data_IF_596172832530
#
_entry.id   IF_596172832530
#
_cell.length_a   1.000
_cell.length_b   1.000
_cell.length_c   1.000
_cell.angle_alpha   90.00
_cell.angle_beta   90.00
_cell.angle_gamma   90.00
#
_symmetry.space_group_name_H-M   'P 1'
#
loop_
_entity.id
_entity.type
_entity.pdbx_description
1 polymer ?
#
# COMPACT_ATOMS: atom_id res chain seq x y z
N UNK A 1 9.08 -45.14 -51.76
CA UNK A 1 10.03 -46.05 -51.95
C UNK A 1 10.84 -45.22 -52.81
N UNK A 2 12.85 -45.28 -52.42
CA UNK A 2 13.51 -45.70 -51.63
C UNK A 2 14.15 -44.97 -51.11
N UNK A 3 14.75 -45.30 -49.65
CA UNK A 3 15.54 -45.90 -48.97
C UNK A 3 17.23 -45.41 -49.31
N UNK A 4 17.64 -45.43 -47.62
CA UNK A 4 18.88 -45.97 -47.64
C UNK A 4 19.83 -44.82 -47.29
N UNK A 5 20.71 -44.98 -46.32
CA UNK A 5 21.61 -45.68 -45.45
C UNK A 5 22.36 -44.74 -44.02
N UNK A 6 22.54 -45.03 -43.22
CA UNK A 6 23.02 -45.60 -41.96
C UNK A 6 25.32 -44.99 -42.37
N UNK A 7 25.49 -44.51 -41.21
CA UNK A 7 26.95 -44.86 -40.77
C UNK A 7 27.31 -44.42 -39.55
N UNK A 8 27.71 -44.63 -38.35
CA UNK A 8 28.63 -45.12 -37.59
C UNK A 8 29.77 -44.84 -37.67
N UNK A 9 30.52 -44.53 -36.66
CA UNK A 9 31.84 -44.76 -35.83
C UNK A 9 32.31 -44.02 -35.22
N UNK A 10 32.32 -43.97 -33.83
CA UNK A 10 33.87 -44.90 -33.12
C UNK A 10 34.30 -43.86 -32.49
N UNK A 11 34.20 -43.95 -30.97
CA UNK A 11 35.10 -43.68 -29.35
C UNK A 11 36.48 -44.63 -29.81
N UNK A 12 37.54 -44.23 -29.20
CA UNK A 12 38.26 -44.44 -28.15
C UNK A 12 39.23 -43.22 -27.59
N UNK A 13 39.23 -42.89 -26.30
CA UNK A 13 39.37 -44.01 -25.08
C UNK A 13 40.83 -43.62 -24.11
N UNK A 14 40.65 -43.54 -22.99
CA UNK A 14 41.68 -43.78 -22.06
C UNK A 14 42.84 -42.16 -21.98
N UNK A 15 43.14 -42.44 -20.59
CA UNK A 15 43.46 -43.26 -19.40
C UNK A 15 44.10 -41.78 -18.62
N UNK A 16 43.80 -42.29 -17.44
CA UNK A 16 44.44 -42.67 -15.91
C UNK A 16 45.59 -42.05 -15.92
N UNK A 17 45.64 -40.93 -14.49
CA UNK A 17 47.00 -40.35 -13.95
C UNK A 17 46.87 -39.97 -12.71
N UNK A 18 46.72 -40.97 -11.07
CA UNK A 18 46.91 -40.23 -10.10
C UNK A 18 48.28 -39.43 -9.96
N UNK A 19 48.50 -38.52 -8.23
CA UNK A 19 49.48 -38.73 -7.94
C UNK A 19 49.08 -37.31 -6.82
N UNK A 20 48.61 -38.16 -5.62
CA UNK A 20 49.18 -37.62 -4.49
C UNK A 20 49.63 -36.37 -3.78
N UNK A 21 49.32 -35.84 -3.06
CA UNK A 21 49.17 -35.41 -1.24
C UNK A 21 50.71 -34.71 -1.43
N UNK A 22 51.25 -33.46 -0.85
CA UNK A 22 52.01 -33.17 0.47
C UNK A 22 51.22 -32.03 1.06
N UNK A 23 51.26 -32.19 2.31
CA UNK A 23 51.06 -30.73 3.22
C UNK A 23 51.95 -29.80 3.79
N UNK A 24 51.45 -28.89 3.79
CA UNK A 24 52.63 -27.79 4.63
C UNK A 24 51.18 -26.80 5.44
N UNK A 25 51.51 -27.12 6.72
CA UNK A 25 51.10 -26.13 7.68
C UNK A 25 51.93 -25.12 7.81
N UNK A 26 51.49 -24.10 7.94
CA UNK A 26 52.48 -22.35 8.03
C UNK A 26 50.77 -21.84 9.06
N UNK A 27 51.31 -21.32 10.44
CA UNK A 27 51.04 -20.48 11.54
C UNK A 27 50.13 -19.55 10.81
N UNK A 28 49.41 -19.14 11.61
CA UNK A 28 48.76 -17.62 11.82
C UNK A 28 49.32 -17.07 12.88
N UNK A 29 49.96 -15.65 12.52
CA UNK A 29 50.58 -14.77 13.70
C UNK A 29 48.75 -14.03 14.35
N UNK A 30 48.79 -13.68 15.69
CA UNK A 30 48.02 -13.01 16.38
C UNK A 30 47.75 -11.64 16.09
N UNK A 31 46.99 -10.95 16.27
CA UNK A 31 46.83 -9.41 16.17
C UNK A 31 47.23 -8.80 17.54
N UNK A 32 48.21 -7.77 17.50
CA UNK A 32 48.88 -6.70 18.05
C UNK A 32 47.70 -6.31 18.51
N UNK A 33 46.96 -6.07 19.64
CA UNK A 33 46.46 -4.69 20.57
C UNK A 33 47.09 -3.44 20.49
N UNK A 34 46.08 -2.14 19.30
CA UNK A 34 46.60 -0.61 19.77
C UNK A 34 45.19 -0.18 19.72
N UNK A 35 45.54 0.00 21.20
CA UNK A 35 44.04 0.68 21.86
C UNK A 35 44.07 2.06 21.90
N UNK A 36 42.72 2.46 21.70
CA UNK A 36 42.33 3.86 22.62
C UNK A 36 43.39 5.03 22.20
N UNK A 37 42.86 5.41 21.37
CA UNK A 37 42.90 7.45 21.33
C UNK A 37 41.82 7.67 20.40
N UNK A 38 40.80 6.25 19.44
CA UNK A 38 39.77 6.88 18.34
C UNK A 38 38.44 7.17 18.86
N UNK A 39 38.45 5.76 20.29
CA UNK A 39 37.28 6.00 21.01
C UNK A 39 36.61 7.82 22.03
N UNK A 40 38.03 7.94 22.61
CA UNK A 40 38.05 9.37 23.47
C UNK A 40 37.04 10.82 22.09
N UNK A 41 37.88 10.24 21.15
CA UNK A 41 37.76 12.13 20.53
C UNK A 41 36.08 11.77 19.33
N UNK A 42 35.25 10.75 19.41
CA UNK A 42 33.76 10.18 18.99
C UNK A 42 33.20 10.66 20.48
N UNK A 43 32.83 10.32 21.45
CA UNK A 43 32.67 10.78 22.65
C UNK A 43 32.42 12.62 22.82
N UNK A 44 33.74 13.19 22.58
CA UNK A 44 33.56 14.16 22.77
C UNK A 44 33.22 14.75 21.70
N UNK A 45 32.81 14.71 20.50
CA UNK A 45 31.82 15.35 19.54
C UNK A 45 30.73 14.95 19.18
N UNK A 46 30.27 14.08 19.92
CA UNK A 46 28.73 13.67 20.36
C UNK A 46 27.97 14.76 21.46
N UNK A 47 28.70 14.92 22.24
CA UNK A 47 28.33 15.75 23.92
C UNK A 47 28.32 17.37 23.39
N UNK A 48 29.23 17.96 21.97
CA UNK A 48 29.20 19.24 21.51
C UNK A 48 27.65 19.33 20.90
N UNK A 49 27.53 18.09 19.79
CA UNK A 49 26.73 18.48 18.94
C UNK A 49 25.02 18.61 19.60
N UNK A 50 25.11 17.28 20.96
CA UNK A 50 23.98 17.81 21.75
C UNK A 50 23.60 19.02 22.97
N UNK A 51 24.39 19.89 22.98
CA UNK A 51 24.00 21.15 23.62
C UNK A 51 23.59 22.33 22.63
N UNK A 52 24.12 21.59 21.25
CA UNK A 52 23.72 23.20 20.65
C UNK A 52 21.89 23.07 19.91
N UNK A 53 21.28 22.24 20.21
CA UNK A 53 19.97 21.78 20.10
C UNK A 53 18.72 22.21 21.03
N UNK A 54 19.59 23.00 21.61
CA UNK A 54 18.65 23.50 22.89
C UNK A 54 17.56 25.22 22.86
N UNK A 55 17.41 25.50 21.93
CA UNK A 55 16.98 26.83 21.67
C UNK A 55 16.48 26.75 20.20
N UNK A 56 15.31 26.02 19.92
CA UNK A 56 14.36 26.37 19.14
C UNK A 56 13.12 25.70 18.76
N UNK A 57 12.05 26.17 19.72
CA UNK A 57 10.56 25.09 19.60
C UNK A 57 10.07 25.31 18.50
N UNK A 58 9.33 24.10 18.00
CA UNK A 58 8.45 23.76 16.97
C UNK A 58 7.36 25.27 16.58
N UNK A 59 7.44 26.03 15.68
CA UNK A 59 6.52 26.84 14.97
C UNK A 59 5.53 25.98 14.90
N UNK A 60 4.11 26.52 15.76
CA UNK A 60 3.03 25.72 15.30
C UNK A 60 2.28 26.62 14.37
N UNK A 61 2.25 25.62 13.03
CA UNK A 61 0.62 26.20 12.31
C UNK A 61 -0.59 25.77 13.10
N UNK A 62 -1.43 26.79 12.83
CA UNK A 62 -2.31 27.18 14.26
C UNK A 62 -3.37 26.11 13.85
N UNK A 63 -3.23 25.10 14.23
CA UNK A 63 -4.58 24.68 14.93
C UNK A 63 -4.70 24.30 16.47
N UNK A 64 -5.75 25.09 17.01
CA UNK A 64 -6.24 25.01 18.09
C UNK A 64 -6.10 23.69 18.98
N UNK A 65 -4.91 23.59 19.83
CA UNK A 65 -5.30 22.22 20.89
C UNK A 65 -6.38 21.94 21.48
N UNK A 66 -7.03 20.96 21.17
CA UNK A 66 -8.71 20.34 22.16
C UNK A 66 -8.15 20.70 23.47
N UNK A 67 -8.86 20.88 23.82
CA UNK A 67 -9.02 21.18 25.64
C UNK A 67 -8.95 19.35 26.11
N UNK A 68 -8.07 19.70 26.50
CA UNK A 68 -7.68 18.33 27.77
C UNK A 68 -9.11 17.29 27.93
N UNK A 69 -10.25 18.51 28.51
CA UNK A 69 -11.43 17.04 29.24
C UNK A 69 -12.30 16.47 28.08
N UNK A 70 -11.75 17.89 26.75
CA UNK A 70 -12.69 16.87 25.58
C UNK A 70 -12.26 15.77 25.16
N UNK A 71 -10.70 15.55 25.56
CA UNK A 71 -9.96 14.23 25.19
C UNK A 71 -10.45 13.38 26.17
N UNK A 72 -10.33 13.71 27.42
CA UNK A 72 -10.63 12.82 28.64
C UNK A 72 -12.28 12.31 28.18
N UNK A 73 -13.02 13.19 28.06
CA UNK A 73 -14.32 12.46 27.68
C UNK A 73 -14.79 11.87 26.23
N UNK A 74 -13.83 11.78 25.24
CA UNK A 74 -13.50 11.01 24.02
C UNK A 74 -12.76 9.59 24.52
N UNK A 75 -12.13 9.52 25.08
CA UNK A 75 -11.29 8.67 25.91
C UNK A 75 -12.56 7.86 27.14
N UNK A 76 -13.11 8.15 27.65
CA UNK A 76 -14.29 7.62 28.64
C UNK A 76 -15.73 7.20 27.62
N UNK A 77 -15.79 7.91 26.56
CA UNK A 77 -16.62 7.41 25.84
C UNK A 77 -16.59 6.00 24.79
N UNK A 78 -14.91 5.97 23.97
CA UNK A 78 -14.54 4.64 23.64
C UNK A 78 -14.28 3.55 24.57
N UNK A 79 -14.06 3.96 26.15
CA UNK A 79 -13.67 2.61 27.17
C UNK A 79 -15.24 2.32 27.42
N UNK A 80 -16.18 3.34 27.65
CA UNK A 80 -17.11 2.77 28.17
C UNK A 80 -18.23 1.66 26.70
N UNK A 81 -17.91 2.17 25.49
CA UNK A 81 -17.99 1.30 24.47
C UNK A 81 -17.99 0.39 24.14
N UNK A 82 -16.57 0.13 24.88
CA UNK A 82 -15.44 -0.92 24.74
C UNK A 82 -16.10 -1.98 25.82
N UNK A 83 -16.24 -1.54 27.12
CA UNK A 83 -17.08 -2.48 27.81
C UNK A 83 -18.09 -2.40 28.18
N UNK A 84 -19.06 -1.86 27.25
CA UNK A 84 -20.75 -2.61 27.17
C UNK A 84 -20.73 -3.41 26.06
N UNK A 85 -19.76 -3.85 25.05
CA UNK A 85 -19.77 -4.43 24.13
C UNK A 85 -19.35 -5.93 24.75
N UNK A 86 -18.35 -5.57 25.46
CA UNK A 86 -17.30 -6.78 26.43
C UNK A 86 -18.76 -7.25 27.46
N UNK A 87 -19.52 -6.85 28.11
CA UNK A 87 -20.25 -7.06 28.95
C UNK A 87 -21.52 -7.44 28.49
N UNK A 88 -21.94 -7.34 27.28
CA UNK A 88 -23.18 -7.84 26.17
C UNK A 88 -23.05 -9.00 25.82
N UNK A 89 -21.38 -9.89 25.95
CA UNK A 89 -20.99 -10.60 24.80
C UNK A 89 -21.35 -10.50 23.07
N UNK A 90 -20.95 -9.08 22.66
CA UNK A 90 -21.25 -9.18 21.51
C UNK A 90 -20.16 -9.15 20.23
N UNK A 91 -19.05 -9.90 20.97
CA UNK A 91 -17.56 -10.63 20.08
C UNK A 91 -18.20 -11.79 19.37
N UNK A 92 -19.01 -11.47 18.93
CA UNK A 92 -19.60 -13.07 18.16
C UNK A 92 -19.50 -12.14 16.63
N UNK A 93 -18.68 -13.14 15.69
CA UNK A 93 -18.28 -12.69 14.36
C UNK A 93 -19.41 -12.49 13.28
N UNK A 94 -19.67 -10.86 13.04
CA UNK A 94 -20.39 -10.39 12.15
C UNK A 94 -22.21 -10.32 12.00
N UNK A 95 -22.13 -9.63 13.53
CA UNK A 95 -24.02 -8.76 13.82
C UNK A 95 -23.49 -7.55 14.24
N UNK A 96 -24.18 -6.21 13.10
CA UNK A 96 -23.83 -5.60 13.98
C UNK A 96 -25.27 -4.87 14.52
N UNK A 97 -25.35 -4.41 15.49
CA UNK A 97 -26.71 -3.90 16.23
C UNK A 97 -27.59 -2.91 15.46
N UNK A 98 -28.55 -2.50 15.42
CA UNK A 98 -29.01 -1.29 15.04
C UNK A 98 -28.70 -0.10 15.25
N UNK A 99 -28.55 0.78 15.07
CA UNK A 99 -28.28 2.27 15.06
C UNK A 99 -29.38 3.11 15.53
N UNK A 100 -29.49 2.93 16.36
CA UNK A 100 -30.74 4.28 16.44
C UNK A 100 -30.16 5.58 16.00
N UNK A 101 -31.79 6.78 15.31
CA UNK A 101 -31.17 7.68 15.19
C UNK A 101 -30.38 8.55 14.34
N UNK A 102 -30.40 8.78 13.14
CA UNK A 102 -29.84 9.77 12.27
C UNK A 102 -30.83 9.45 10.32
N UNK A 103 -31.04 10.20 10.40
CA UNK A 103 -31.78 10.60 8.53
C UNK A 103 -30.64 9.61 7.70
N UNK A 104 -30.05 9.00 7.74
CA UNK A 104 -29.60 8.45 6.34
C UNK A 104 -30.31 8.36 4.98
N UNK A 105 -29.69 9.05 4.32
CA UNK A 105 -30.21 9.53 3.20
C UNK A 105 -30.96 7.76 2.51
N UNK A 106 -31.57 8.10 1.57
CA UNK A 106 -32.17 5.97 0.88
C UNK A 106 -30.91 5.75 0.40
N UNK A 107 -30.40 6.40 -0.47
CA UNK A 107 -29.30 5.81 -1.50
C UNK A 107 -28.42 5.36 -0.31
N UNK A 108 -27.58 5.08 0.76
CA UNK A 108 -27.32 4.68 1.66
C UNK A 108 -27.63 3.62 2.61
N UNK A 109 -29.01 3.43 2.57
CA UNK A 109 -29.50 2.56 2.87
C UNK A 109 -29.99 1.11 2.10
N UNK A 110 -30.07 1.74 0.38
CA UNK A 110 -29.92 0.91 -0.41
C UNK A 110 -28.91 -0.05 -0.54
N UNK A 111 -27.41 0.79 -0.59
CA UNK A 111 -26.52 -0.02 -0.75
C UNK A 111 -26.14 -1.39 0.61
N UNK A 112 -26.18 -1.04 1.80
CA UNK A 112 -25.80 -1.94 2.77
C UNK A 112 -27.47 -2.36 2.93
N UNK A 113 -28.09 -2.43 2.47
CA UNK A 113 -29.35 -3.84 2.40
C UNK A 113 -29.09 -4.34 1.26
N UNK A 114 -28.75 -3.98 0.03
CA UNK A 114 -27.90 -5.05 -1.18
C UNK A 114 -26.37 -5.29 -0.94
N UNK A 115 -25.78 -5.55 -0.03
CA UNK A 115 -24.68 -5.67 0.65
C UNK A 115 -25.15 -7.36 1.24
N UNK A 116 -26.05 -6.72 2.15
CA UNK A 116 -26.39 -7.58 3.32
C UNK A 116 -27.61 -8.73 2.81
N UNK A 117 -28.28 -8.35 1.09
CA UNK A 117 -29.07 -9.29 0.82
C UNK A 117 -28.12 -10.26 0.04
N UNK A 118 -26.98 -9.75 -1.01
CA UNK A 118 -26.45 -10.26 -1.90
C UNK A 118 -25.92 -11.98 -1.19
N UNK A 119 -27.00 -12.72 -1.66
CA UNK A 119 -26.65 -14.43 -1.71
C UNK A 119 -25.00 -14.12 -1.80
N UNK A 120 -24.29 -14.91 -0.92
CA UNK A 120 -22.85 -15.54 -1.17
C UNK A 120 -22.73 -16.20 -2.75
N UNK A 121 -22.17 -15.43 -3.41
CA UNK A 121 -22.45 -16.63 -5.08
C UNK A 121 -20.80 -17.43 -5.45
N UNK A 122 -20.76 -17.11 -4.52
CA UNK A 122 -19.14 -17.93 -4.88
C UNK A 122 -18.17 -18.60 -3.55
N UNK A 123 -17.36 -19.50 -3.29
CA UNK A 123 -16.27 -18.94 -2.39
C UNK A 123 -14.79 -18.53 -2.77
N UNK A 124 -14.58 -17.42 -2.87
CA UNK A 124 -13.37 -16.67 -3.61
C UNK A 124 -11.58 -17.50 -3.17
N UNK A 125 -10.94 -17.03 -3.94
CA UNK A 125 -9.82 -17.99 -4.02
C UNK A 125 -8.47 -16.92 -2.67
N UNK A 126 -8.88 -16.83 -2.65
CA UNK A 126 -8.07 -16.09 -0.83
C UNK A 126 -8.84 -16.81 0.07
N UNK A 127 -10.24 -17.55 -0.10
CA UNK A 127 -10.98 -17.92 1.45
C UNK A 127 -10.27 -19.51 1.01
N UNK A 128 -10.13 -19.82 -0.11
CA UNK A 128 -10.18 -21.16 -0.40
C UNK A 128 -8.12 -21.27 0.09
N UNK A 129 -7.67 -20.05 -0.37
CA UNK A 129 -6.03 -20.15 0.40
C UNK A 129 -5.90 -20.01 1.66
N UNK A 130 -6.68 -19.37 2.70
CA UNK A 130 -6.70 -19.16 3.75
C UNK A 130 -7.54 -20.70 4.37
N UNK A 131 -8.06 -20.85 3.88
CA UNK A 131 -8.57 -22.48 4.72
C UNK A 131 -7.50 -23.41 5.34
N UNK A 132 -7.85 -24.37 6.24
CA UNK A 132 -7.21 -25.35 6.44
C UNK A 132 -6.62 -26.17 5.52
N UNK A 133 -5.05 -26.37 5.18
CA UNK A 133 -5.38 -27.67 4.30
C UNK A 133 -5.94 -29.24 4.31
N UNK A 134 -6.24 -29.33 3.23
CA UNK A 134 -6.73 -30.85 3.54
C UNK A 134 -6.09 -31.72 2.76
N UNK A 135 -5.60 -32.93 3.50
CA UNK A 135 -4.17 -33.86 2.92
C UNK A 135 -5.16 -34.65 2.35
N UNK A 136 -6.59 -35.13 2.17
CA UNK A 136 -7.16 -35.79 1.04
C UNK A 136 -7.52 -35.09 -0.45
N UNK A 137 -7.22 -34.18 -0.07
CA UNK A 137 -7.53 -32.70 -1.09
C UNK A 137 -7.12 -33.28 -2.96
N UNK A 138 -7.06 -33.23 -4.14
CA UNK A 138 -6.57 -33.52 -5.56
C UNK A 138 -5.65 -32.45 -5.51
N UNK A 139 -4.59 -32.39 -6.25
CA UNK A 139 -3.76 -31.64 -6.34
C UNK A 139 -3.95 -29.98 -7.19
N UNK A 140 -5.13 -29.57 -7.78
CA UNK A 140 -6.27 -28.67 -8.09
C UNK A 140 -6.15 -27.96 -6.67
N UNK A 141 -6.25 -28.34 -5.69
CA UNK A 141 -7.23 -28.40 -4.46
C UNK A 141 -5.79 -27.20 -3.86
N UNK A 142 -4.49 -28.05 -3.66
CA UNK A 142 -3.56 -28.30 -2.85
C UNK A 142 -2.59 -26.46 -3.04
N UNK A 143 -2.02 -25.96 -2.21
CA UNK A 143 -1.16 -24.84 -1.95
C UNK A 143 -0.39 -24.78 -3.28
N UNK A 144 0.94 -26.00 -3.50
CA UNK A 144 1.38 -25.49 -4.68
C UNK A 144 1.13 -25.58 -5.87
N UNK A 145 -0.21 -25.84 -6.19
CA UNK A 145 -1.39 -25.76 -7.50
C UNK A 145 -1.58 -23.63 -6.91
N UNK A 146 -1.96 -23.19 -5.78
CA UNK A 146 -2.68 -21.91 -5.18
C UNK A 146 -1.09 -21.44 -6.28
N UNK A 147 0.15 -21.40 -5.67
CA UNK A 147 1.10 -20.91 -6.07
C UNK A 147 1.43 -20.75 -7.24
N UNK A 148 1.05 -21.84 -8.14
CA UNK A 148 1.34 -21.07 -9.41
C UNK A 148 0.09 -19.99 -10.46
N UNK A 149 -0.56 -20.35 -9.79
CA UNK A 149 -2.25 -19.84 -10.01
C UNK A 149 -1.87 -18.02 -9.28
N UNK A 150 -1.33 -17.77 -8.55
CA UNK A 150 -0.87 -16.25 -8.03
C UNK A 150 0.63 -16.08 -8.75
N UNK A 151 1.15 -17.07 -9.30
CA UNK A 151 2.08 -16.51 -10.01
C UNK A 151 1.83 -16.24 -12.13
N UNK A 152 0.74 -16.57 -12.21
CA UNK A 152 0.03 -16.57 -13.27
C UNK A 152 -0.85 -15.24 -13.14
N UNK A 153 -1.03 -14.85 -12.47
CA UNK A 153 -1.80 -13.22 -11.75
C UNK A 153 -0.40 -12.27 -11.73
N UNK A 154 0.41 -12.82 -11.36
CA UNK A 154 1.38 -11.50 -11.20
C UNK A 154 2.20 -11.30 -12.57
N UNK A 155 2.36 -12.18 -13.52
CA UNK A 155 2.49 -12.04 -14.72
C UNK A 155 1.62 -11.44 -15.82
N UNK A 156 0.38 -11.61 -15.43
CA UNK A 156 -0.95 -11.33 -16.33
C UNK A 156 -0.45 -9.57 -15.40
N UNK A 157 -0.51 -9.41 -14.67
CA UNK A 157 -0.58 -7.81 -14.01
C UNK A 157 0.29 -7.27 -14.84
N UNK A 158 1.61 -8.09 -14.66
CA UNK A 158 3.18 -7.18 -14.94
C UNK A 158 3.20 -7.28 -16.34
N UNK A 159 2.33 -7.61 -17.07
CA UNK A 159 2.64 -7.75 -18.84
C UNK A 159 1.57 -6.72 -19.21
N UNK A 160 0.54 -6.47 -18.43
CA UNK A 160 -0.72 -5.46 -18.51
C UNK A 160 -0.32 -4.18 -18.17
N UNK A 161 0.48 -4.03 -17.37
CA UNK A 161 0.66 -2.55 -16.74
C UNK A 161 2.26 -2.18 -17.01
N UNK A 162 2.76 -3.13 -17.76
CA UNK A 162 4.53 -3.22 -18.39
C UNK A 162 4.82 -1.27 -18.79
N UNK A 163 3.80 -0.99 -19.40
CA UNK A 163 3.88 0.64 -19.87
C UNK A 163 4.01 1.98 -18.99
N UNK A 164 2.78 1.05 -17.89
CA UNK A 164 2.44 2.25 -16.81
C UNK A 164 4.05 2.61 -16.24
N UNK A 165 4.42 4.23 -16.09
CA UNK A 165 5.77 4.60 -15.21
C UNK A 165 4.80 5.51 -14.23
N UNK A 166 4.16 6.24 -14.74
CA UNK A 166 3.61 7.47 -13.65
C UNK A 166 2.06 7.46 -13.03
N UNK A 167 2.08 6.44 -12.78
CA UNK A 167 0.95 5.62 -12.26
C UNK A 167 0.16 6.31 -10.85
N UNK A 168 -1.07 7.16 -10.49
CA UNK A 168 -1.55 7.44 -9.14
C UNK A 168 -2.38 6.81 -8.75
N UNK A 169 -2.27 5.90 -7.82
CA UNK A 169 -3.51 5.42 -6.85
C UNK A 169 -4.34 6.00 -6.31
N UNK A 170 -5.81 6.06 -6.45
CA UNK A 170 -6.98 6.50 -5.53
C UNK A 170 -7.54 6.00 -4.92
N UNK A 171 -7.67 5.69 -3.46
CA UNK A 171 -8.70 4.82 -2.75
C UNK A 171 -9.69 5.75 -2.18
N UNK A 172 -11.34 5.16 -2.00
CA UNK A 172 -12.10 5.91 -1.07
C UNK A 172 -12.80 4.74 -1.00
N UNK A 173 -13.78 5.21 -0.06
CA UNK A 173 -15.14 4.77 0.18
C UNK A 173 -16.21 4.45 -1.02
N UNK A 174 -16.17 3.09 -1.55
CA UNK A 174 -17.36 2.43 -2.69
C UNK A 174 -18.60 3.15 -2.33
N UNK A 175 -18.96 3.51 -1.26
CA UNK A 175 -20.35 4.10 -1.10
C UNK A 175 -20.45 5.79 -1.02
N UNK A 176 -19.91 6.23 -1.54
CA UNK A 176 -19.42 7.39 -1.83
C UNK A 176 -20.23 7.86 -3.27
N UNK A 177 -21.56 8.69 -3.01
CA UNK A 177 -22.68 9.02 -4.05
C UNK A 177 -21.88 9.87 -4.92
N UNK A 178 -22.34 10.09 -6.27
CA UNK A 178 -22.33 10.93 -6.90
C UNK A 178 -22.71 12.67 -6.83
N UNK A 179 -23.72 12.82 -5.39
CA UNK A 179 -24.13 13.51 -4.51
C UNK A 179 -22.98 14.49 -4.16
N UNK A 180 -22.34 13.64 -3.28
CA UNK A 180 -21.11 13.94 -2.63
C UNK A 180 -20.35 14.75 -2.97
N UNK A 181 -19.91 15.40 -2.10
CA UNK A 181 -18.56 16.74 -2.38
C UNK A 181 -17.29 16.05 -3.07
N UNK A 182 -17.51 14.88 -1.90
CA UNK A 182 -16.00 13.94 -1.96
C UNK A 182 -15.96 13.28 -3.50
N UNK A 183 -16.96 12.79 -4.03
CA UNK A 183 -17.30 12.46 -5.12
C UNK A 183 -16.43 13.47 -6.16
N UNK A 184 -17.10 14.58 -6.21
CA UNK A 184 -16.56 15.80 -7.30
C UNK A 184 -15.14 15.86 -6.96
N UNK A 185 -14.86 15.91 -5.70
CA UNK A 185 -13.18 16.50 -5.89
C UNK A 185 -12.59 15.29 -6.28
N UNK A 186 -12.93 14.19 -5.58
CA UNK A 186 -11.72 13.06 -6.54
C UNK A 186 -12.17 12.70 -7.84
N UNK A 187 -13.16 13.15 -8.51
CA UNK A 187 -13.18 13.26 -10.74
C UNK A 187 -12.37 14.53 -10.58
N UNK A 188 -12.41 15.68 -9.82
CA UNK A 188 -11.75 16.65 -10.34
C UNK A 188 -9.81 16.80 -10.00
N UNK A 189 -9.82 15.95 -8.59
CA UNK A 189 -8.17 15.90 -8.51
C UNK A 189 -7.82 15.10 -9.92
N UNK A 190 -8.47 13.55 -10.11
CA UNK A 190 -8.21 12.79 -10.94
C UNK A 190 -8.11 13.40 -12.94
N UNK A 191 -8.81 14.24 -12.82
CA UNK A 191 -9.07 15.38 -13.91
C UNK A 191 -7.25 15.96 -14.21
N UNK A 192 -7.21 16.89 -13.34
CA UNK A 192 -6.20 17.61 -12.92
C UNK A 192 -4.69 16.52 -12.86
N UNK A 193 -4.59 15.60 -12.63
CA UNK A 193 -3.52 14.47 -12.69
C UNK A 193 -3.57 14.06 -14.53
N UNK A 194 -4.41 13.81 -14.84
CA UNK A 194 -4.85 13.10 -15.75
C UNK A 194 -4.04 14.24 -17.05
N UNK A 195 -4.46 15.52 -16.78
CA UNK A 195 -4.12 16.33 -17.69
C UNK A 195 -2.65 16.66 -17.41
N UNK A 196 -2.22 16.20 -16.68
CA UNK A 196 -0.88 16.38 -15.99
C UNK A 196 0.03 15.42 -16.67
N UNK A 197 -0.41 14.89 -17.33
CA UNK A 197 -0.24 13.04 -17.85
C UNK A 197 0.05 12.18 -17.25
N UNK A 198 -0.53 11.76 -16.08
CA UNK A 198 -0.87 10.52 -15.25
C UNK A 198 -1.32 9.96 -15.36
N UNK A 199 -0.97 8.60 -15.30
CA UNK A 199 -2.20 7.37 -15.38
C UNK A 199 -2.71 7.09 -13.76
N UNK A 200 -4.23 7.16 -13.72
CA UNK A 200 -5.12 7.39 -12.65
C UNK A 200 -5.09 5.45 -12.47
N UNK A 201 -4.85 4.91 -11.03
CA UNK A 201 -5.28 3.52 -11.18
C UNK A 201 -6.13 3.63 -10.05
N UNK A 202 -7.08 2.97 -9.99
CA UNK A 202 -8.12 2.83 -9.00
C UNK A 202 -8.43 1.04 -8.79
N UNK A 203 -9.43 0.71 -7.40
CA UNK A 203 -9.73 -0.26 -7.71
C UNK A 203 -10.89 -0.54 -8.44
N UNK A 204 -11.40 -0.29 -9.43
CA UNK A 204 -12.70 -0.29 -10.49
C UNK A 204 -13.48 -0.08 -9.80
N UNK A 205 -14.36 -0.32 -8.66
CA UNK A 205 -15.60 -0.53 -8.05
C UNK A 205 -16.23 1.36 -8.36
N UNK A 206 -17.11 1.43 -7.45
CA UNK A 206 -18.54 2.31 -7.53
C UNK A 206 -17.84 3.40 -6.58
N UNK A 207 -18.02 4.95 -6.15
CA UNK A 207 -18.10 5.52 -5.45
C UNK A 207 -16.51 6.60 -5.51
N UNK A 208 -15.70 6.51 -4.79
CA UNK A 208 -14.28 7.22 -5.09
C UNK A 208 -13.60 6.58 -6.32
N UNK A 209 -13.51 5.29 -6.29
CA UNK A 209 -13.12 5.03 -7.39
C UNK A 209 -13.53 5.27 -8.99
N UNK A 210 -14.85 5.22 -8.91
CA UNK A 210 -15.40 5.37 -10.35
C UNK A 210 -15.52 7.07 -10.51
N UNK A 211 -15.55 7.65 -9.70
CA UNK A 211 -15.21 9.12 -9.76
C UNK A 211 -13.41 9.78 -9.98
N UNK A 212 -12.98 8.88 -9.77
CA UNK A 212 -11.41 9.12 -10.15
C UNK A 212 -11.28 8.43 -11.41
N UNK A 213 -11.83 7.25 -11.80
CA UNK A 213 -11.87 6.82 -13.05
C UNK A 213 -12.65 7.87 -14.39
N UNK A 214 -13.32 8.57 -13.75
CA UNK A 214 -14.32 9.34 -14.36
C UNK A 214 -13.48 10.67 -14.57
N UNK A 215 -12.76 11.44 -13.93
CA UNK A 215 -11.81 11.95 -13.98
C UNK A 215 -10.60 12.16 -14.43
N UNK A 216 -10.07 11.08 -14.50
CA UNK A 216 -8.58 10.65 -15.29
C UNK A 216 -9.26 10.43 -16.95
N UNK A 217 -10.66 10.00 -17.49
CA UNK A 217 -10.79 9.96 -18.84
C UNK A 217 -11.46 11.41 -19.64
N UNK A 218 -12.11 12.03 -18.35
CA UNK A 218 -12.47 13.79 -18.43
C UNK A 218 -11.12 14.76 -19.26
N UNK A 219 -9.88 14.52 -18.35
CA UNK A 219 -8.15 14.68 -18.62
C UNK A 219 -8.03 14.32 -19.69
N UNK A 220 -8.00 13.19 -20.01
CA UNK A 220 -7.53 12.51 -21.47
C UNK A 220 -6.58 11.66 -20.87
N UNK A 221 -6.69 11.73 -19.65
CA UNK A 221 -5.15 10.48 -19.24
C UNK A 221 -5.93 9.34 -19.50
N UNK A 222 -5.01 8.04 -19.08
CA UNK A 222 -5.52 6.61 -19.03
C UNK A 222 -5.97 6.00 -17.83
N UNK A 223 -7.10 5.85 -17.82
CA UNK A 223 -7.76 5.32 -16.35
C UNK A 223 -7.98 3.85 -16.53
N UNK A 224 -6.94 3.28 -14.97
CA UNK A 224 -6.83 1.83 -15.28
C UNK A 224 -7.89 0.89 -14.06
N UNK A 225 -8.10 -0.13 -13.84
CA UNK A 225 -8.80 -0.59 -13.04
C UNK A 225 -8.18 -2.17 -12.15
N UNK A 226 -7.65 -2.14 -11.22
CA UNK A 226 -6.84 -3.43 -10.33
C UNK A 226 -8.17 -3.65 -9.25
N UNK A 227 -9.60 -4.71 -10.13
CA UNK A 227 -10.16 -5.02 -9.71
C UNK A 227 -10.22 -6.20 -8.44
N UNK A 228 -10.77 -6.80 -7.85
CA UNK A 228 -11.13 -7.90 -6.64
C UNK A 228 -12.05 -8.87 -6.97
N UNK A 229 -11.69 -9.49 -7.21
CA UNK A 229 -13.14 -10.87 -7.09
C UNK A 229 -13.94 -11.09 -5.79
N UNK A 230 -14.63 -10.69 -5.36
CA UNK A 230 -15.50 -10.40 -4.14
C UNK A 230 -16.52 -11.77 -4.15
N UNK A 231 -16.81 -12.17 -3.06
CA UNK A 231 -17.87 -13.32 -2.90
C UNK A 231 -19.58 -12.68 -3.61
N UNK A 232 -19.53 -11.28 -3.86
CA UNK A 232 -20.96 -10.73 -4.37
C UNK A 232 -20.41 -10.03 -5.36
N UNK A 233 -21.20 -10.16 -6.41
CA UNK A 233 -20.84 -9.64 -7.94
C UNK A 233 -20.81 -7.69 -7.71
N UNK A 234 -19.62 -7.53 -8.35
CA UNK A 234 -19.62 -6.01 -7.92
C UNK A 234 -18.84 -5.90 -9.71
N UNK A 235 -19.61 -5.68 -10.55
CA UNK A 235 -18.54 -5.23 -11.65
C UNK A 235 -17.41 -4.13 -11.70
N UNK A 236 -16.80 -3.80 -12.74
CA UNK A 236 -15.81 -2.40 -12.72
C UNK A 236 -17.14 -1.19 -13.32
N UNK A 237 -16.58 -0.60 -12.73
CA UNK A 237 -17.22 1.06 -13.20
C UNK A 237 -17.02 1.33 -14.68
N UNK A 238 -17.99 1.97 -15.70
CA UNK A 238 -17.51 2.28 -17.02
C UNK A 238 -16.67 3.07 -17.70
N UNK A 239 -15.78 3.25 -16.24
CA UNK A 239 -15.15 5.02 -16.93
C UNK A 239 -13.28 4.37 -17.04
N UNK A 240 -13.48 2.62 -16.74
CA UNK A 240 -12.09 1.87 -16.51
C UNK A 240 -11.70 1.53 -18.62
N UNK A 241 -10.61 1.97 -18.89
CA UNK A 241 -9.90 1.74 -20.00
C UNK A 241 -8.99 0.05 -20.12
N UNK A 242 -8.34 0.05 -18.68
CA UNK A 242 -7.75 -1.21 -18.70
C UNK A 242 -7.86 -1.68 -17.68
N UNK A 243 -8.53 -2.97 -17.66
CA UNK A 243 -8.93 -3.64 -16.26
C UNK A 243 -8.00 -4.99 -16.28
N UNK A 244 -7.68 -5.35 -15.16
CA UNK A 244 -7.29 -6.62 -14.74
C UNK A 244 -8.09 -6.88 -13.57
N UNK A 245 -8.62 -8.32 -13.43
CA UNK A 245 -9.69 -8.68 -12.43
C UNK A 245 -8.71 -9.75 -11.57
N UNK A 246 -8.38 -9.25 -10.31
CA UNK A 246 -7.21 -10.16 -9.52
C UNK A 246 -8.08 -10.57 -8.36
N UNK A 247 -7.99 -12.49 -8.09
CA UNK A 247 -8.20 -13.16 -7.15
C UNK A 247 -7.54 -13.20 -6.00
N UNK A 248 -6.53 -12.69 -5.88
CA UNK A 248 -5.73 -12.82 -4.43
C UNK A 248 -5.40 -11.39 -4.25
N UNK A 249 -5.90 -10.78 -3.13
CA UNK A 249 -5.16 -9.13 -2.52
C UNK A 249 -4.15 -8.87 -2.38
N UNK A 250 -3.51 -10.01 -2.05
CA UNK A 250 -1.68 -9.69 -2.30
C UNK A 250 -0.86 -8.94 -3.50
N UNK A 251 -1.74 -10.47 -4.65
CA UNK A 251 -0.98 -9.95 -6.15
C UNK A 251 -1.51 -7.90 -6.49
N UNK A 252 -3.12 -7.87 -6.43
CA UNK A 252 -3.85 -6.54 -7.07
C UNK A 252 -2.86 -5.79 -5.95
N UNK A 253 -2.54 -5.94 -4.23
CA UNK A 253 -1.39 -4.73 -3.30
C UNK A 253 -0.09 -4.41 -3.72
N UNK A 254 0.51 -5.71 -4.20
CA UNK A 254 1.55 -5.68 -5.18
C UNK A 254 1.36 -4.42 -6.65
N UNK A 255 0.47 -4.87 -7.20
CA UNK A 255 0.44 -3.63 -8.77
C UNK A 255 0.22 -2.12 -7.64
N UNK A 256 -0.87 -1.81 -7.11
CA UNK A 256 -0.68 -0.62 -6.91
C UNK A 256 0.76 -0.09 -6.31
N UNK A 257 0.96 -0.68 -5.61
CA UNK A 257 2.65 -0.37 -4.79
C UNK A 257 3.88 -0.28 -6.00
N UNK A 258 3.29 -1.05 -7.27
CA UNK A 258 4.65 -1.51 -8.03
C UNK A 258 4.53 0.35 -9.21
N UNK A 259 3.06 0.35 -9.26
CA UNK A 259 2.82 1.10 -10.80
C UNK A 259 2.70 2.52 -10.44
N UNK A 260 2.29 2.83 -8.84
CA UNK A 260 2.09 4.22 -8.46
C UNK A 260 3.56 4.62 -8.06
N UNK A 261 3.45 6.36 -8.20
CA UNK A 261 4.08 7.18 -7.70
C UNK A 261 3.72 8.05 -6.72
N UNK A 262 2.79 7.76 -6.35
CA UNK A 262 2.03 8.60 -5.38
C UNK A 262 0.31 7.76 -4.92
N UNK A 263 0.06 8.23 -3.62
CA UNK A 263 -1.08 7.62 -3.07
C UNK A 263 -2.29 8.61 -2.96
N UNK A 264 -3.43 8.64 -3.04
CA UNK A 264 -4.69 9.61 -2.80
C UNK A 264 -5.33 9.01 -1.74
N UNK A 265 -5.67 9.15 -0.55
CA UNK A 265 -6.43 8.55 0.20
C UNK A 265 -7.90 9.21 0.51
N UNK A 266 -8.94 9.13 -0.40
CA UNK A 266 -10.59 9.47 0.63
C UNK A 266 -10.21 8.84 1.35
N UNK A 267 -11.94 9.69 2.18
CA UNK A 267 -12.91 9.05 3.09
C UNK A 267 -12.46 7.41 2.62
N UNK A 268 -12.83 6.61 4.23
CA UNK A 268 -13.17 5.07 3.10
C UNK A 268 -12.96 3.94 4.34
N UNK A 269 -13.01 2.68 4.24
CA UNK A 269 -13.04 1.89 4.97
C UNK A 269 -12.02 1.10 5.31
N UNK A 270 -11.96 0.03 5.92
CA UNK A 270 -11.43 -1.13 6.04
C UNK A 270 -9.94 -1.09 4.80
N UNK A 271 -10.45 -1.52 3.84
CA UNK A 271 -9.57 -1.39 2.67
C UNK A 271 -9.18 -0.35 2.55
N UNK A 272 -9.95 0.88 2.26
CA UNK A 272 -8.43 2.07 2.55
C UNK A 272 -7.80 2.27 2.96
N UNK A 273 -7.89 1.88 4.62
CA UNK A 273 -6.78 1.81 5.83
C UNK A 273 -5.56 1.08 5.41
N UNK A 274 -6.32 0.04 5.27
CA UNK A 274 -5.19 -0.84 4.66
C UNK A 274 -3.91 -0.65 3.53
N UNK A 275 -4.49 -0.15 2.42
CA UNK A 275 -3.66 0.43 1.48
C UNK A 275 -3.08 1.14 1.72
N UNK A 276 -3.41 2.62 3.19
CA UNK A 276 -2.97 3.85 3.62
C UNK A 276 -1.88 2.74 4.35
N UNK A 277 -1.88 2.29 5.66
CA UNK A 277 -1.20 1.61 6.12
C UNK A 277 0.00 0.80 5.14
N UNK A 278 -0.19 0.18 4.62
CA UNK A 278 0.88 -0.58 3.87
C UNK A 278 1.83 0.03 3.20
N UNK A 279 1.77 1.39 2.66
CA UNK A 279 2.12 2.51 2.07
C UNK A 279 2.63 3.21 3.18
N UNK A 280 2.17 3.39 4.08
CA UNK A 280 3.23 3.79 5.59
C UNK A 280 4.09 3.37 6.13
N UNK A 281 4.02 1.54 6.06
CA UNK A 281 4.73 1.07 6.41
C UNK A 281 6.21 0.65 5.23
N UNK A 282 6.07 0.57 3.76
CA UNK A 282 6.98 0.51 3.40
C UNK A 282 8.01 1.94 3.20
N UNK A 283 7.55 2.99 3.11
CA UNK A 283 8.08 4.41 2.93
C UNK A 283 9.10 3.89 4.60
N UNK A 284 8.10 3.85 5.44
CA UNK A 284 9.10 3.78 6.66
C UNK A 284 9.98 2.90 6.64
N UNK A 285 9.87 1.97 6.45
CA UNK A 285 11.02 0.94 6.55
C UNK A 285 11.94 0.82 5.32
N UNK A 286 11.64 2.19 4.59
CA UNK A 286 12.90 2.57 3.21
C UNK A 286 13.06 1.64 2.18
N UNK A 287 11.75 0.81 1.53
CA UNK A 287 11.07 0.04 0.74
C UNK A 287 10.93 0.59 -0.46
N UNK A 288 10.64 1.90 -0.10
CA UNK A 288 9.68 2.97 -1.17
C UNK A 288 10.13 4.47 -0.99
N UNK A 289 10.63 5.04 -1.81
CA UNK A 289 11.04 6.13 -1.51
C UNK A 289 10.65 7.52 -2.71
N UNK A 290 10.50 8.40 -1.66
CA UNK A 290 9.75 10.07 -2.10
C UNK A 290 8.40 9.64 -2.72
N UNK A 291 7.59 9.12 -2.20
CA UNK A 291 6.21 8.58 -2.23
C UNK A 291 5.05 9.24 -1.55
N UNK A 292 4.95 10.16 -2.15
CA UNK A 292 3.80 11.37 -1.22
C UNK A 292 2.64 10.03 -0.88
N UNK A 293 2.19 10.30 0.10
CA UNK A 293 0.59 10.01 0.51
C UNK A 293 0.07 11.33 0.89
N UNK A 294 -1.28 11.23 0.01
CA UNK A 294 -1.89 12.74 0.22
C UNK A 294 -3.27 12.14 1.07
N UNK A 295 -3.52 12.60 2.52
CA UNK A 295 -4.61 12.34 3.17
C UNK A 295 -5.70 13.74 2.52
N UNK A 296 -6.69 13.60 1.97
CA UNK A 296 -8.02 14.69 1.01
C UNK A 296 -9.40 13.96 1.84
N UNK A 297 -9.71 15.31 2.63
CA UNK A 297 -10.71 15.18 3.55
C UNK A 297 -9.87 15.46 5.57
N UNK A 298 -9.59 16.53 5.31
CA UNK A 298 -8.93 16.91 7.10
C UNK A 298 -9.87 16.81 7.88
N UNK A 299 -11.55 16.94 7.69
CA UNK A 299 -12.29 17.00 9.11
C UNK A 299 -12.41 14.90 9.05
N UNK A 300 -12.28 14.09 8.14
CA UNK A 300 -12.08 12.77 8.30
C UNK A 300 -11.21 12.52 9.02
N UNK A 301 -9.56 12.63 8.43
CA UNK A 301 -8.89 12.04 8.62
C UNK A 301 -8.09 12.75 9.85
N UNK A 302 -9.06 13.93 10.79
CA UNK A 302 -8.08 14.42 12.05
C UNK A 302 -8.34 13.53 13.25
N UNK A 303 -9.20 12.89 13.44
CA UNK A 303 -9.43 11.78 14.41
C UNK A 303 -7.80 10.74 14.45
N UNK A 304 -7.68 10.61 13.51
CA UNK A 304 -6.36 9.14 12.89
C UNK A 304 -5.11 10.19 12.97
N UNK A 305 -4.84 11.03 13.01
CA UNK A 305 -3.56 11.45 12.24
C UNK A 305 -3.42 12.18 13.84
N UNK A 306 -4.46 12.80 15.05
CA UNK A 306 -4.32 13.09 16.01
C UNK A 306 -3.96 11.79 17.09
N UNK A 307 -4.97 10.49 16.88
CA UNK A 307 -4.39 9.20 17.45
C UNK A 307 -3.15 8.47 17.17
N UNK A 308 -2.16 8.92 16.34
CA UNK A 308 -0.87 9.06 15.49
C UNK A 308 -0.03 9.56 16.83
N UNK A 309 -0.38 11.10 16.56
CA UNK A 309 0.16 11.59 17.30
C UNK A 309 0.28 11.69 19.16
N UNK A 310 -0.43 11.34 19.10
CA UNK A 310 -0.89 11.34 21.04
C UNK A 310 -0.76 9.94 21.62
N UNK A 311 -0.68 8.90 20.75
CA UNK A 311 -0.43 7.88 21.04
C UNK A 311 0.50 7.10 20.29
N UNK A 312 0.53 6.78 19.21
CA UNK A 312 1.53 5.71 18.72
C UNK A 312 2.66 6.76 18.38
N UNK A 313 2.79 7.95 18.51
CA UNK A 313 4.44 8.37 18.64
C UNK A 313 4.71 8.67 19.92
N UNK A 314 3.51 9.59 20.89
CA UNK A 314 4.11 9.33 21.98
C UNK A 314 4.50 8.35 22.92
N UNK A 315 4.05 6.89 22.77
CA UNK A 315 4.39 5.93 23.11
C UNK A 315 5.67 5.44 22.32
N UNK A 316 6.16 5.98 21.29
CA UNK A 316 7.83 5.47 20.16
C UNK A 316 7.53 4.67 19.85
N UNK A 317 6.16 4.67 18.99
CA UNK A 317 5.96 2.99 18.06
C UNK A 317 6.36 3.70 16.75
N UNK A 318 6.52 5.13 16.48
CA UNK A 318 6.89 5.94 15.10
C UNK A 318 7.68 7.10 15.62
N UNK A 319 8.65 7.19 14.34
CA UNK A 319 9.32 8.32 14.81
C UNK A 319 8.64 9.83 14.34
N UNK A 320 8.81 11.21 15.37
CA UNK A 320 8.53 12.46 14.41
C UNK A 320 8.70 12.85 13.12
N UNK A 321 9.51 12.16 12.34
CA UNK A 321 9.59 11.98 10.86
C UNK A 321 8.57 11.24 10.14
N UNK A 322 7.91 10.20 10.53
CA UNK A 322 6.76 9.41 9.66
C UNK A 322 5.68 10.05 10.06
N UNK A 323 5.11 11.04 10.96
CA UNK A 323 3.97 11.83 10.99
C UNK A 323 4.32 12.86 9.17
N UNK A 324 5.40 13.53 8.77
CA UNK A 324 5.75 14.21 7.41
C UNK A 324 5.98 13.23 6.03
N UNK A 325 5.19 12.37 6.78
CA UNK A 325 5.04 11.50 5.29
C UNK A 325 3.49 11.49 4.25
N UNK A 326 2.40 11.93 5.39
CA UNK A 326 1.23 12.18 4.84
C UNK A 326 1.16 13.76 4.54
N UNK A 327 0.36 14.18 3.59
CA UNK A 327 0.27 15.70 3.47
C UNK A 327 -1.40 15.47 3.40
N UNK A 328 -1.89 16.55 4.42
CA UNK A 328 -3.38 16.50 4.53
C UNK A 328 -3.45 17.50 4.00
N UNK A 329 -4.75 17.45 3.06
CA UNK A 329 -5.55 18.85 2.23
C UNK A 329 -7.22 18.06 2.35
N UNK A 330 -8.20 19.70 2.09
CA UNK A 330 -9.53 19.31 1.27
C UNK A 330 -9.51 20.12 0.10
N UNK A 331 -8.52 20.06 -0.89
CA UNK A 331 -7.77 21.34 -2.09
C UNK A 331 -7.69 20.31 -2.93
N UNK A 332 -8.11 19.81 -4.28
CA UNK A 332 -7.75 19.05 -5.11
C UNK A 332 -6.44 19.46 -6.32
N UNK A 333 -6.44 20.96 -6.11
CA UNK A 333 -5.16 21.83 -6.62
C UNK A 333 -3.80 21.45 -6.16
N UNK A 334 -4.04 21.62 -4.47
CA UNK A 334 -2.69 21.24 -3.61
C UNK A 334 -2.36 20.29 -3.53
N UNK A 335 -3.43 18.98 -3.59
CA UNK A 335 -3.39 17.54 -3.89
C UNK A 335 -2.57 17.21 -4.95
N UNK A 336 -2.56 17.40 -6.29
CA UNK A 336 -2.47 17.26 -7.96
C UNK A 336 -0.94 18.05 -7.57
N UNK A 337 -0.77 19.09 -7.46
CA UNK A 337 0.56 20.12 -6.86
C UNK A 337 1.59 19.29 -6.51
N UNK A 338 1.38 18.68 -4.99
CA UNK A 338 1.96 17.62 -4.56
C UNK A 338 2.84 16.50 -5.21
N UNK A 339 1.76 15.95 -5.55
CA UNK A 339 2.01 14.50 -6.25
C UNK A 339 3.11 15.19 -7.36
N UNK A 340 2.75 16.09 -8.36
CA UNK A 340 3.22 16.77 -9.43
C UNK A 340 5.15 17.14 -9.00
N UNK A 341 4.96 17.64 -8.31
CA UNK A 341 6.28 18.31 -7.19
C UNK A 341 7.27 17.26 -6.74
N UNK A 342 6.77 16.09 -6.29
CA UNK A 342 6.95 15.30 -5.78
C UNK A 342 8.49 14.37 -7.01
N UNK A 343 6.74 14.00 -8.15
CA UNK A 343 7.48 13.35 -9.09
C UNK A 343 8.44 14.27 -9.74
N UNK A 344 8.50 15.15 -9.89
CA UNK A 344 9.77 15.88 -10.70
C UNK A 344 10.75 16.32 -9.60
N UNK A 345 11.10 16.15 -8.70
CA UNK A 345 11.87 15.94 -8.01
C UNK A 345 12.52 14.51 -7.63
N UNK A 346 11.50 13.62 -8.30
CA UNK A 346 12.21 12.16 -8.31
C UNK A 346 12.91 11.96 -9.57
N UNK A 347 12.38 12.58 -10.45
CA UNK A 347 12.90 11.79 -11.70
C UNK A 347 14.58 12.83 -11.94
N UNK A 348 14.71 14.04 -11.26
CA UNK A 348 15.89 14.70 -11.03
C UNK A 348 16.73 13.99 -10.16
N UNK A 349 16.44 13.03 -8.96
CA UNK A 349 17.16 12.22 -8.35
C UNK A 349 17.82 11.21 -9.32
N UNK A 350 17.29 10.81 -9.99
CA UNK A 350 17.40 9.56 -10.93
C UNK A 350 18.31 10.01 -11.98
N UNK A 351 18.05 11.12 -12.88
CA UNK A 351 19.22 11.76 -13.47
C UNK A 351 20.49 12.03 -12.85
N UNK A 352 20.46 12.85 -11.72
CA UNK A 352 21.42 12.72 -11.24
C UNK A 352 22.63 12.06 -11.04
N UNK A 353 22.00 10.45 -10.25
CA UNK A 353 22.34 9.39 -10.31
C UNK A 353 23.44 8.81 -11.46
N UNK A 354 22.49 9.17 -12.81
CA UNK A 354 22.82 8.55 -14.07
C UNK A 354 24.09 9.29 -14.24
N UNK A 355 24.19 10.23 -14.33
CA UNK A 355 25.37 11.21 -14.48
C UNK A 355 26.23 10.40 -13.94
N UNK A 356 26.42 11.02 -12.54
CA UNK A 356 27.40 10.07 -11.50
C UNK A 356 27.95 8.99 -11.71
N UNK A 357 27.11 7.97 -12.59
CA UNK A 357 27.33 6.38 -12.67
C UNK A 357 28.15 6.12 -13.73
N UNK A 358 28.32 7.92 -14.72
CA UNK A 358 28.67 7.32 -16.43
C UNK A 358 29.64 8.11 -16.28
#
# INVERSE_FOLDING_TARGET
MPQKKRATTRRPGGARGNARATDAEAARPAPKKTGSVAAAKAEATAQKSASRRRSGGPRTAGGKAMNPETLANAEQGALLWLKERTEEGHLKAGRTPPSQTGQRSAGARQVDESIRSSRRLSVTEDEKLLAQPDPAADFTRTDPWRVMRIMGEFIEGFDTFADISNGVSIFGSARTGPDDPQYHHAQELARLLAESGFTIITGAGPGIMEAANKGAREGGGRSVGCNIELPFEQGANPYVDTLVNFRYFMVRKTMFIKYSVAFIIFPGGYGTLDELFEALTLIQTGKIYQFPVVLFGRHYWAGLVRWMQTRVLAEGKISPGDLDLMLLTDDPAEAAQAVIDAFRAQSRTVQHREESEA
#
